data_IF_855390681820
#
_entry.id   IF_855390681820
#
_cell.length_a   1.000
_cell.length_b   1.000
_cell.length_c   1.000
_cell.angle_alpha   90.00
_cell.angle_beta   90.00
_cell.angle_gamma   90.00
#
_symmetry.space_group_name_H-M   'P 1'
#
loop_
_entity.id
_entity.type
_entity.pdbx_description
1 polymer ?
#
# COMPACT_ATOMS: atom_id res chain seq x y z
N UNK A 1 6.61 0.00 -31.76
CA UNK A 1 5.06 -0.64 -30.82
C UNK A 1 6.22 0.51 -29.61
N UNK A 2 5.45 1.67 -29.23
CA UNK A 2 6.03 2.59 -27.96
C UNK A 2 6.00 1.37 -26.48
N UNK A 3 7.17 1.04 -26.15
CA UNK A 3 7.37 0.16 -25.22
C UNK A 3 6.74 1.28 -23.81
N UNK A 4 5.91 0.21 -22.60
CA UNK A 4 4.73 1.31 -21.99
C UNK A 4 5.69 1.09 -21.06
N UNK A 5 6.37 2.68 -20.17
CA UNK A 5 7.28 3.33 -19.44
C UNK A 5 7.37 2.69 -17.92
N UNK A 6 7.39 1.69 -17.30
CA UNK A 6 6.50 0.96 -15.87
C UNK A 6 8.09 1.82 -14.81
N UNK A 7 7.43 2.83 -14.00
CA UNK A 7 8.68 2.87 -12.97
C UNK A 7 8.08 2.07 -11.67
N UNK A 8 8.91 1.38 -11.00
CA UNK A 8 9.23 0.49 -9.92
C UNK A 8 9.74 1.19 -9.06
N UNK A 9 8.93 1.41 -7.68
CA UNK A 9 9.54 2.03 -6.31
C UNK A 9 9.17 0.82 -5.35
N UNK A 10 10.34 0.95 -4.11
CA UNK A 10 10.13 0.86 -3.04
C UNK A 10 10.51 1.84 -2.08
N UNK A 11 9.85 2.10 -1.11
CA UNK A 11 10.25 3.44 -0.22
C UNK A 11 10.78 2.92 0.24
N UNK A 12 12.22 3.32 0.98
CA UNK A 12 12.68 2.72 2.22
C UNK A 12 12.01 2.84 3.38
N UNK A 13 11.09 3.80 3.64
CA UNK A 13 10.08 3.55 5.01
C UNK A 13 9.17 2.52 4.99
N UNK A 14 8.83 1.56 4.06
CA UNK A 14 8.48 0.57 4.27
C UNK A 14 9.22 -0.42 4.48
N UNK A 15 8.34 -1.87 4.42
CA UNK A 15 9.08 -2.94 4.76
C UNK A 15 9.92 -3.79 3.47
N UNK A 16 11.04 -4.05 3.09
CA UNK A 16 11.52 -5.07 2.29
C UNK A 16 9.95 -5.73 1.76
N UNK A 17 9.59 -5.98 0.58
CA UNK A 17 8.82 -6.52 -0.41
C UNK A 17 9.21 -7.67 -0.56
N UNK A 18 8.88 -9.36 -0.51
CA UNK A 18 9.33 -10.65 -0.63
C UNK A 18 8.55 -10.55 -2.05
N UNK A 19 9.36 -10.78 -3.27
CA UNK A 19 8.58 -11.33 -4.65
C UNK A 19 7.29 -10.20 -4.90
N UNK A 20 7.71 -9.35 -4.68
CA UNK A 20 6.91 -8.43 -5.65
C UNK A 20 7.63 -6.47 -5.22
N UNK A 21 7.15 -5.55 -5.51
CA UNK A 21 7.13 -4.28 -6.05
C UNK A 21 6.29 -3.55 -5.00
N UNK A 22 6.25 -2.27 -4.01
CA UNK A 22 5.10 -1.79 -3.57
C UNK A 22 4.07 -0.63 -4.09
N UNK A 23 4.96 -0.25 -5.35
CA UNK A 23 4.00 1.07 -6.03
C UNK A 23 5.20 0.44 -7.64
N UNK A 24 4.14 0.23 -8.66
CA UNK A 24 4.54 0.14 -9.93
C UNK A 24 3.53 1.44 -10.91
N UNK A 25 4.07 2.67 -11.69
CA UNK A 25 3.52 3.75 -11.74
C UNK A 25 3.78 3.38 -13.32
N UNK A 26 2.47 3.48 -14.46
CA UNK A 26 2.68 3.33 -16.00
C UNK A 26 2.44 4.82 -16.64
N UNK A 27 3.45 5.12 -17.19
CA UNK A 27 2.98 7.10 -18.10
C UNK A 27 2.22 6.80 -18.69
N UNK A 28 1.74 5.77 -19.73
CA UNK A 28 0.61 6.18 -20.64
C UNK A 28 -0.50 6.02 -20.49
N UNK A 29 -0.93 7.31 -19.28
CA UNK A 29 -2.39 7.18 -19.05
C UNK A 29 -2.21 7.00 -17.47
N UNK A 30 -1.49 7.96 -16.92
CA UNK A 30 -1.01 7.61 -15.44
C UNK A 30 -1.50 6.92 -14.34
N UNK A 31 -1.14 5.94 -14.09
CA UNK A 31 -2.20 4.76 -13.05
C UNK A 31 -1.04 4.11 -12.28
N UNK A 32 -1.42 4.34 -11.34
CA UNK A 32 -0.58 3.91 -9.76
C UNK A 32 -1.09 2.74 -9.62
N UNK A 33 -0.53 1.36 -9.28
CA UNK A 33 -0.79 0.15 -8.91
C UNK A 33 0.29 0.23 -7.61
N UNK A 34 -0.44 0.34 -6.51
CA UNK A 34 -0.07 -0.39 -5.26
C UNK A 34 -0.33 -1.36 -4.48
N UNK A 35 0.76 -2.79 -4.32
CA UNK A 35 0.99 -3.80 -3.74
C UNK A 35 -0.07 -3.88 -2.01
N UNK A 36 -0.91 -4.40 -1.89
CA UNK A 36 -1.44 -4.66 -0.98
C UNK A 36 -0.52 -4.53 0.53
N UNK A 37 -0.69 -3.34 1.25
CA UNK A 37 -0.36 -2.60 2.19
C UNK A 37 -1.01 -3.84 3.31
N UNK A 38 0.45 -3.92 4.59
CA UNK A 38 -0.24 -4.56 5.66
C UNK A 38 0.25 -3.98 6.99
N UNK A 39 -0.12 -4.70 7.71
CA UNK A 39 0.36 -4.38 9.09
C UNK A 39 2.21 -4.36 9.76
N UNK A 40 2.49 -3.95 9.01
CA UNK A 40 3.88 -4.14 9.37
C UNK A 40 4.36 -3.07 9.07
N UNK A 41 5.65 -2.88 10.56
CA UNK A 41 6.58 -1.55 10.50
C UNK A 41 7.49 -1.84 8.97
N UNK A 42 8.43 -0.82 9.32
CA UNK A 42 9.77 -0.50 8.46
C UNK A 42 10.64 -1.57 8.78
N UNK A 43 10.55 -2.36 9.63
CA UNK A 43 11.41 -3.65 9.93
C UNK A 43 10.77 -4.62 9.75
N UNK A 44 9.75 -5.15 9.16
CA UNK A 44 9.14 -6.40 8.99
C UNK A 44 8.17 -6.62 9.97
N UNK A 45 8.17 -6.11 11.13
CA UNK A 45 7.66 -6.46 11.91
C UNK A 45 6.52 -6.24 12.34
N UNK A 46 5.00 -7.16 12.43
CA UNK A 46 3.66 -6.90 12.91
C UNK A 46 3.09 -5.96 13.95
N UNK A 47 2.75 -4.89 13.87
CA UNK A 47 2.17 -4.37 14.40
C UNK A 47 0.29 -4.23 14.87
N UNK A 48 0.41 -4.02 16.21
CA UNK A 48 -1.03 -4.13 16.57
C UNK A 48 -1.53 -5.52 16.55
N UNK A 49 -0.51 -6.65 17.19
CA UNK A 49 -1.13 -8.22 17.20
C UNK A 49 -2.66 -8.29 18.61
N UNK A 50 -3.32 -8.87 17.75
CA UNK A 50 -4.43 -8.98 18.76
C UNK A 50 -5.24 -7.56 18.32
N UNK A 51 -5.42 -6.91 17.94
CA UNK A 51 -5.48 -5.33 17.89
C UNK A 51 -6.01 -4.13 16.19
N UNK A 52 -6.83 -5.04 15.57
CA UNK A 52 -7.40 -4.94 14.72
C UNK A 52 -7.41 -3.22 14.14
N UNK A 53 -7.63 -2.61 15.31
CA UNK A 53 -7.86 -0.85 15.23
C UNK A 53 -6.41 -0.54 14.68
N UNK A 54 -5.72 -0.71 15.22
CA UNK A 54 -4.06 -0.47 15.45
C UNK A 54 -3.28 -1.19 13.78
N UNK A 55 -3.88 -2.43 13.44
CA UNK A 55 -3.76 -2.83 12.20
C UNK A 55 -3.73 -2.02 11.16
N UNK A 56 -4.96 -2.03 10.97
CA UNK A 56 -5.39 -0.88 10.30
C UNK A 56 -5.33 0.29 10.15
N UNK A 57 -4.59 1.07 11.10
CA UNK A 57 -4.20 2.38 11.12
C UNK A 57 -3.01 2.44 10.78
N UNK A 58 -1.91 1.19 10.98
CA UNK A 58 -0.62 0.80 10.12
C UNK A 58 -0.91 0.50 8.67
N UNK A 59 -1.82 0.27 8.00
CA UNK A 59 -2.08 -0.30 6.69
C UNK A 59 -2.45 0.48 6.22
N UNK A 60 -3.04 1.93 6.49
CA UNK A 60 -3.24 3.31 5.79
C UNK A 60 -1.99 3.94 5.93
N UNK A 61 -1.10 4.10 6.88
CA UNK A 61 0.19 4.48 7.38
C UNK A 61 1.26 4.50 5.98
N UNK A 62 0.87 2.76 6.28
CA UNK A 62 2.07 2.31 4.78
C UNK A 62 1.60 2.69 3.76
N UNK A 63 -0.04 3.02 2.96
CA UNK A 63 -0.73 3.39 2.24
C UNK A 63 -0.20 4.51 1.93
N UNK A 64 -0.15 5.46 3.17
CA UNK A 64 0.47 7.13 2.33
C UNK A 64 1.88 6.91 2.11
N UNK A 65 2.41 6.23 2.47
CA UNK A 65 4.12 6.07 2.25
C UNK A 65 3.97 5.96 1.15
N UNK A 66 3.13 4.58 0.24
CA UNK A 66 3.82 4.00 -0.95
C UNK A 66 2.97 5.44 -2.00
N UNK A 67 1.79 5.97 -1.64
CA UNK A 67 1.37 7.38 -2.92
C UNK A 67 2.37 7.94 -2.01
N UNK A 68 3.28 8.56 -1.23
CA UNK A 68 4.00 9.58 -1.37
C UNK A 68 5.18 9.46 -2.07
N UNK A 69 5.62 7.94 -2.13
CA UNK A 69 6.66 7.62 -3.33
C UNK A 69 6.43 7.69 -4.60
N UNK A 70 5.31 7.97 -5.34
CA UNK A 70 4.65 8.26 -6.46
C UNK A 70 4.24 9.73 -6.54
N UNK A 71 4.39 10.58 -5.71
CA UNK A 71 3.55 12.27 -5.71
C UNK A 71 2.19 12.22 -5.47
N UNK A 72 1.20 11.11 -5.13
CA UNK A 72 0.26 10.81 -5.04
C UNK A 72 -0.34 10.83 -3.40
N UNK A 73 -1.79 11.42 -3.54
CA UNK A 73 -1.81 11.67 -2.05
C UNK A 73 -3.11 10.70 -1.68
N UNK A 74 -3.99 10.83 -0.91
CA UNK A 74 -5.22 10.01 -0.70
C UNK A 74 -6.47 10.31 -1.56
N UNK A 75 -6.11 11.85 -1.92
CA UNK A 75 -6.88 12.36 -2.83
C UNK A 75 -6.99 12.13 -3.91
N UNK A 76 -5.78 11.29 -4.35
CA UNK A 76 -5.86 10.46 -6.01
C UNK A 76 -6.38 9.04 -5.71
N UNK A 77 -6.98 8.43 -4.70
CA UNK A 77 -7.34 7.14 -4.69
C UNK A 77 -8.64 6.51 -5.69
N UNK A 78 -8.75 6.16 -6.52
CA UNK A 78 -9.89 6.03 -7.35
C UNK A 78 -10.83 4.58 -6.90
N UNK A 79 -9.97 3.34 -6.06
CA UNK A 79 -10.38 2.28 -5.97
C UNK A 79 -9.57 1.71 -4.86
N UNK A 80 -9.83 1.10 -3.95
CA UNK A 80 -9.00 -0.07 -2.91
C UNK A 80 -10.09 -1.13 -2.79
N UNK A 81 -9.67 -2.04 -2.75
CA UNK A 81 -9.75 -3.90 -2.36
C UNK A 81 -9.27 -3.92 -0.73
N UNK A 82 -10.05 -4.28 0.08
CA UNK A 82 -9.75 -4.51 1.47
C UNK A 82 -10.17 -5.81 1.37
N UNK A 83 -9.22 -6.40 2.36
CA UNK A 83 -9.05 -8.41 2.79
C UNK A 83 -9.43 -8.20 4.06
N UNK A 84 -10.64 -8.77 4.86
CA UNK A 84 -10.33 -8.48 6.61
C UNK A 84 -10.31 -9.92 6.63
N UNK A 85 -9.77 -10.71 7.96
CA UNK A 85 -10.10 -12.07 8.08
C UNK A 85 -11.54 -11.90 8.63
N UNK A 86 -12.23 -11.21 9.51
CA UNK A 86 -13.52 -11.54 10.07
C UNK A 86 -14.14 -10.59 9.52
N UNK A 87 -15.36 -10.31 9.18
CA UNK A 87 -16.21 -9.26 8.42
C UNK A 87 -16.72 -8.38 9.33
N UNK A 88 -16.67 -8.94 11.29
CA UNK A 88 -17.25 -8.11 12.10
C UNK A 88 -16.47 -6.40 11.90
N UNK A 89 -14.93 -6.89 11.51
CA UNK A 89 -14.17 -5.36 11.15
C UNK A 89 -14.69 -4.61 10.37
N UNK A 90 -15.12 -4.99 9.09
CA UNK A 90 -15.48 -3.78 8.18
C UNK A 90 -16.28 -2.79 8.40
N UNK A 91 -17.02 -2.60 9.46
CA UNK A 91 -17.75 -1.64 10.10
C UNK A 91 -16.72 -0.45 10.83
N UNK A 92 -15.78 -0.97 11.42
CA UNK A 92 -14.37 -0.12 12.32
C UNK A 92 -13.59 0.26 10.89
N UNK A 93 -13.19 -0.16 9.96
CA UNK A 93 -12.93 0.42 8.57
C UNK A 93 -12.95 2.26 8.41
#
# INVERSE_FOLDING_TARGET
MSRTNVRYVNPPALSVPTGYTHVAEVHSGRTIYIAGQVALDHSGKVVGKNDFVAQATQVFENLKLALAAAGATFDNLVKVTTFVTDMSHLQTL
#
